data_IF_553571009724
#
_entry.id   IF_553571009724
#
_cell.length_a   1.000
_cell.length_b   1.000
_cell.length_c   1.000
_cell.angle_alpha   90.00
_cell.angle_beta   90.00
_cell.angle_gamma   90.00
#
_symmetry.space_group_name_H-M   'P 1'
#
loop_
_entity.id
_entity.type
_entity.pdbx_description
1 polymer ?
#
# COMPACT_ATOMS: atom_id res chain seq x y z
N UNK A 1 -15.49 -23.60 4.58
CA UNK A 1 -15.53 -22.57 3.36
C UNK A 1 -14.19 -21.99 3.71
N UNK A 2 -13.53 -21.77 2.88
CA UNK A 2 -12.15 -20.84 2.57
C UNK A 2 -12.01 -19.60 2.78
N UNK A 3 -11.84 -18.84 3.20
CA UNK A 3 -11.84 -17.17 3.78
C UNK A 3 -11.87 -16.63 2.44
N UNK A 4 -13.47 -16.67 2.33
CA UNK A 4 -13.77 -15.51 1.08
C UNK A 4 -13.45 -13.95 0.99
N UNK A 5 -13.11 -13.23 2.51
CA UNK A 5 -12.97 -11.95 2.60
C UNK A 5 -11.38 -11.98 2.41
N UNK A 6 -10.76 -12.98 2.48
CA UNK A 6 -8.78 -12.50 1.88
C UNK A 6 -9.44 -12.73 0.77
N UNK A 7 -10.00 -13.26 -0.30
CA UNK A 7 -10.00 -13.63 -1.85
C UNK A 7 -10.19 -12.05 -2.44
N UNK A 8 -11.60 -11.83 -2.24
CA UNK A 8 -12.40 -10.32 -2.42
C UNK A 8 -11.37 -9.35 -1.88
N UNK A 9 -10.46 -9.53 -0.90
CA UNK A 9 -9.54 -8.49 -0.41
C UNK A 9 -8.32 -8.38 -1.95
N UNK A 10 -8.09 -9.66 -2.30
CA UNK A 10 -6.89 -9.79 -3.08
C UNK A 10 -7.14 -9.24 -4.40
N UNK A 11 -8.61 -9.76 -4.64
CA UNK A 11 -9.32 -8.85 -5.97
C UNK A 11 -9.39 -7.19 -5.91
N UNK A 12 -9.10 -6.76 -4.80
CA UNK A 12 -9.48 -5.34 -4.74
C UNK A 12 -8.49 -4.65 -4.48
N UNK A 13 -7.38 -5.33 -4.10
CA UNK A 13 -5.90 -5.04 -4.08
C UNK A 13 -4.96 -5.06 -6.00
N UNK A 14 -5.63 -6.24 -6.33
CA UNK A 14 -4.93 -6.32 -7.51
C UNK A 14 -5.74 -5.36 -8.70
N UNK A 15 -6.83 -4.80 -7.93
CA UNK A 15 -7.68 -3.47 -9.12
C UNK A 15 -7.22 -2.36 -8.67
N UNK A 16 -6.65 -2.34 -7.37
CA UNK A 16 -6.63 -0.72 -6.63
C UNK A 16 -4.92 -0.18 -7.13
N UNK A 17 -4.29 -1.47 -7.46
CA UNK A 17 -3.12 -1.25 -7.09
C UNK A 17 -2.57 -1.73 -9.31
N UNK A 18 -3.18 -1.51 -10.13
CA UNK A 18 -3.66 -2.33 -11.30
C UNK A 18 -2.49 -3.02 -11.76
N UNK A 19 -2.27 -4.11 -10.96
CA UNK A 19 -1.73 -5.11 -11.11
C UNK A 19 -1.58 -5.79 -12.38
N UNK A 20 -0.58 -5.35 -12.74
CA UNK A 20 -0.23 -6.27 -14.33
C UNK A 20 0.35 -7.46 -15.30
N UNK A 21 0.82 -8.18 -13.62
CA UNK A 21 1.44 -9.07 -13.56
C UNK A 21 2.03 -9.86 -12.53
N UNK A 22 1.99 -11.68 -12.32
CA UNK A 22 2.36 -11.72 -11.27
C UNK A 22 3.67 -13.10 -11.41
N UNK A 23 4.30 -12.95 -10.79
CA UNK A 23 6.01 -14.22 -11.41
C UNK A 23 6.10 -14.67 -10.58
N UNK A 24 7.02 -16.05 -10.65
CA UNK A 24 7.20 -16.94 -9.24
C UNK A 24 8.76 -17.01 -9.38
N UNK A 25 8.91 -17.17 -7.83
CA UNK A 25 10.88 -17.10 -8.14
C UNK A 25 11.51 -17.62 -6.69
N UNK A 26 12.67 -17.26 -6.69
CA UNK A 26 13.41 -17.70 -5.16
C UNK A 26 14.05 -16.50 -4.79
N UNK A 27 13.78 -16.22 -3.64
CA UNK A 27 14.80 -15.03 -2.98
C UNK A 27 16.26 -14.99 -2.90
N UNK A 28 16.92 -14.33 -3.74
CA UNK A 28 18.78 -14.53 -4.01
C UNK A 28 19.02 -13.63 -3.19
N UNK A 29 18.08 -12.25 -2.68
CA UNK A 29 19.52 -11.63 -2.20
C UNK A 29 17.90 -10.67 -1.73
N UNK A 30 18.02 -9.93 -0.37
CA UNK A 30 17.19 -8.93 0.52
C UNK A 30 17.75 -7.71 1.21
N UNK A 31 17.97 -6.41 0.53
CA UNK A 31 18.57 -5.25 0.77
C UNK A 31 17.83 -4.79 1.35
N UNK A 32 17.55 -4.77 2.94
CA UNK A 32 17.36 -4.36 3.88
C UNK A 32 17.85 -2.73 4.22
N UNK A 33 18.81 -2.19 3.73
CA UNK A 33 18.90 -1.04 3.64
C UNK A 33 18.05 0.50 3.77
N UNK A 34 18.22 1.14 4.60
CA UNK A 34 17.64 2.09 4.58
C UNK A 34 18.18 3.68 3.58
N UNK A 35 17.31 3.86 2.84
CA UNK A 35 17.79 5.25 2.00
C UNK A 35 18.38 6.14 2.94
N UNK A 36 19.81 6.58 2.98
CA UNK A 36 21.02 7.23 3.76
C UNK A 36 21.51 8.41 2.40
N UNK A 37 21.49 9.24 2.44
CA UNK A 37 21.87 10.25 1.76
C UNK A 37 23.56 10.25 1.44
N UNK A 38 23.92 10.31 0.88
CA UNK A 38 23.86 10.41 -0.70
C UNK A 38 23.97 9.12 -1.82
N UNK A 39 23.82 7.69 -1.04
CA UNK A 39 23.71 6.37 -1.60
C UNK A 39 22.08 6.20 -1.94
N UNK A 40 21.37 6.40 -2.60
CA UNK A 40 19.84 5.80 -2.97
C UNK A 40 20.01 4.31 -3.52
N UNK A 41 20.12 3.71 -2.82
CA UNK A 41 20.13 2.15 -2.71
C UNK A 41 18.36 1.79 -2.05
N UNK A 42 17.59 1.46 -3.48
CA UNK A 42 16.29 1.22 -3.08
C UNK A 42 16.23 -0.11 -2.11
N UNK A 43 15.56 -0.22 -0.82
CA UNK A 43 14.75 -1.47 -0.02
C UNK A 43 14.28 -2.12 -1.21
N UNK A 44 14.70 -3.58 -1.00
CA UNK A 44 13.81 -4.45 -1.60
C UNK A 44 14.54 -5.65 -1.56
N UNK A 45 13.95 -7.04 -2.07
CA UNK A 45 14.21 -8.10 -2.60
C UNK A 45 15.09 -8.55 -4.20
N UNK A 46 16.03 -9.32 -4.70
CA UNK A 46 15.88 -9.97 -5.92
C UNK A 46 15.20 -11.19 -5.37
N UNK A 47 14.33 -11.68 -6.63
CA UNK A 47 13.64 -12.74 -7.08
C UNK A 47 14.04 -13.01 -8.50
N UNK A 48 15.22 -14.31 -8.50
CA UNK A 48 14.97 -15.15 -9.75
C UNK A 48 13.76 -15.65 -9.97
N UNK A 49 13.26 -15.15 -11.09
CA UNK A 49 12.38 -16.09 -11.75
C UNK A 49 12.66 -16.46 -12.70
N UNK A 50 11.83 -17.11 -13.62
CA UNK A 50 12.38 -18.18 -14.76
C UNK A 50 12.71 -17.35 -15.84
N UNK A 51 12.54 -16.09 -16.44
CA UNK A 51 12.49 -15.18 -17.39
C UNK A 51 13.96 -14.11 -16.56
N UNK A 52 14.44 -14.38 -15.69
CA UNK A 52 15.75 -14.21 -15.13
C UNK A 52 15.24 -13.12 -13.78
N UNK A 53 16.50 -12.60 -13.42
CA UNK A 53 16.38 -12.17 -12.21
C UNK A 53 15.62 -10.58 -12.18
N UNK A 54 14.30 -10.17 -11.07
CA UNK A 54 13.89 -9.03 -10.96
C UNK A 54 14.31 -8.53 -9.88
N UNK A 55 14.16 -6.94 -9.29
CA UNK A 55 14.23 -6.58 -8.38
C UNK A 55 12.59 -6.11 -7.67
N UNK A 56 12.40 -6.08 -6.76
CA UNK A 56 11.24 -5.80 -6.22
C UNK A 56 11.62 -4.94 -4.72
N UNK A 57 10.79 -4.25 -5.43
CA UNK A 57 11.20 -2.64 -4.55
C UNK A 57 10.21 -2.92 -3.50
N UNK A 58 10.72 -2.20 -2.41
CA UNK A 58 9.72 -2.36 -0.79
C UNK A 58 9.49 -0.64 -0.90
N UNK A 59 8.61 0.08 -0.73
CA UNK A 59 8.03 1.60 -0.53
C UNK A 59 7.77 1.51 0.94
N UNK A 60 7.25 0.66 1.95
CA UNK A 60 7.19 0.12 3.49
C UNK A 60 8.32 0.30 4.00
N UNK A 61 8.40 0.72 5.43
CA UNK A 61 9.44 0.53 6.23
C UNK A 61 9.12 -1.20 6.84
N UNK A 62 8.37 -1.50 6.77
CA UNK A 62 7.76 -3.37 7.14
C UNK A 62 8.55 -4.12 6.26
N UNK A 63 9.46 -4.73 6.57
CA UNK A 63 9.93 -6.08 5.09
C UNK A 63 8.60 -7.20 5.30
N UNK A 64 7.99 -7.90 4.29
CA UNK A 64 7.85 -9.07 4.92
C UNK A 64 8.30 -10.17 4.57
N UNK A 65 7.92 -10.98 6.06
CA UNK A 65 8.72 -12.17 6.45
C UNK A 65 9.13 -13.17 5.52
N UNK A 66 9.96 -12.92 4.59
CA UNK A 66 10.97 -13.49 3.59
C UNK A 66 12.49 -13.82 3.84
N UNK A 67 12.74 -15.26 3.89
CA UNK A 67 14.32 -15.62 3.82
C UNK A 67 15.02 -15.40 2.65
N UNK A 68 16.33 -15.62 2.21
CA UNK A 68 17.28 -15.90 1.40
C UNK A 68 16.92 -17.31 1.23
N UNK A 69 16.76 -18.31 0.05
CA UNK A 69 16.20 -19.32 -0.70
C UNK A 69 14.67 -19.43 -0.43
N UNK A 70 13.52 -18.75 -0.01
CA UNK A 70 12.35 -18.85 -0.34
C UNK A 70 11.97 -18.87 -1.43
N UNK A 71 10.63 -19.76 -2.36
CA UNK A 71 10.43 -19.19 -3.35
C UNK A 71 8.69 -18.42 -2.64
N UNK A 72 8.65 -17.26 -3.68
CA UNK A 72 7.78 -16.07 -3.65
C UNK A 72 7.05 -15.91 -5.11
N UNK A 73 5.95 -15.95 -4.35
CA UNK A 73 4.84 -15.34 -5.84
C UNK A 73 4.46 -13.58 -5.54
N UNK A 74 5.04 -13.01 -6.47
CA UNK A 74 5.00 -11.12 -6.60
C UNK A 74 4.05 -11.34 -7.56
N UNK A 75 2.77 -10.01 -7.33
CA UNK A 75 2.09 -9.74 -7.65
C UNK A 75 2.12 -8.25 -7.93
N UNK A 76 2.45 -7.55 -8.78
CA UNK A 76 2.73 -6.05 -9.16
C UNK A 76 2.40 -5.92 -10.28
N UNK A 77 3.03 -4.05 -10.68
CA UNK A 77 3.42 -3.52 -11.60
C UNK A 77 4.71 -3.43 -11.79
N UNK A 78 5.02 -3.11 -12.64
CA UNK A 78 6.36 -1.88 -13.18
C UNK A 78 6.68 -1.24 -12.17
N UNK A 79 7.74 -1.19 -11.93
CA UNK A 79 8.20 -0.38 -10.74
C UNK A 79 8.94 1.20 -11.51
N UNK A 80 9.63 1.98 -11.02
CA UNK A 80 10.13 3.24 -11.20
C UNK A 80 11.16 3.09 -12.60
N UNK A 81 12.04 2.13 -11.94
CA UNK A 81 13.70 1.57 -12.35
C UNK A 81 13.18 0.85 -13.93
N UNK A 82 12.42 0.67 -14.54
CA UNK A 82 11.44 0.10 -15.42
C UNK A 82 11.43 -1.76 -15.43
N UNK A 83 11.80 -2.51 -16.69
CA UNK A 83 10.78 -3.54 -17.03
C UNK A 83 11.54 -4.90 -15.94
N UNK A 84 12.62 -4.48 -15.17
CA UNK A 84 13.30 -5.27 -14.87
C UNK A 84 13.40 -5.02 -13.17
N UNK A 85 12.46 -3.98 -13.23
CA UNK A 85 11.73 -3.48 -11.20
C UNK A 85 10.28 -3.59 -10.86
N UNK A 86 9.69 -4.32 -10.02
CA UNK A 86 8.53 -4.32 -9.66
C UNK A 86 8.25 -3.81 -8.53
N UNK A 87 7.10 -2.73 -8.40
CA UNK A 87 6.38 -2.62 -7.48
C UNK A 87 5.21 -3.74 -6.60
N UNK A 88 5.52 -4.50 -5.66
CA UNK A 88 4.65 -5.49 -5.14
C UNK A 88 3.21 -4.51 -4.87
N UNK A 89 2.55 -5.43 -5.18
CA UNK A 89 1.19 -5.24 -4.26
C UNK A 89 0.45 -6.11 -3.09
N UNK A 90 1.33 -7.42 -3.91
CA UNK A 90 0.78 -8.65 -3.02
C UNK A 90 2.22 -9.62 -2.84
N UNK A 91 2.67 -10.00 -1.83
CA UNK A 91 3.82 -11.00 -2.09
C UNK A 91 3.17 -12.53 -1.49
N UNK A 92 3.18 -13.75 -1.87
CA UNK A 92 2.60 -14.81 -1.18
C UNK A 92 3.80 -15.90 -1.28
N UNK A 93 3.67 -16.52 -0.29
CA UNK A 93 5.01 -17.62 -0.17
C UNK A 93 4.27 -18.72 0.24
N UNK A 94 4.67 -20.00 -0.74
CA UNK A 94 3.83 -21.09 -0.98
C UNK A 94 4.25 -22.09 0.39
N UNK A 95 5.42 -21.81 0.70
CA UNK A 95 5.91 -22.80 1.48
C UNK A 95 5.32 -22.23 3.03
N UNK A 96 5.27 -21.59 3.39
CA UNK A 96 4.47 -20.95 4.90
C UNK A 96 3.17 -20.64 4.50
N UNK A 97 2.72 -21.01 3.33
CA UNK A 97 1.33 -20.16 2.70
C UNK A 97 0.39 -19.17 3.67
N UNK A 98 1.60 -17.78 2.97
CA UNK A 98 0.89 -16.45 3.65
C UNK A 98 0.76 -15.72 2.43
N UNK A 99 -0.10 -14.86 2.95
CA UNK A 99 -0.31 -13.36 1.82
C UNK A 99 0.58 -12.17 2.42
N UNK A 100 1.15 -11.26 2.02
CA UNK A 100 1.76 -10.19 2.29
C UNK A 100 1.70 -9.12 1.59
N UNK A 101 0.49 -8.23 1.99
CA UNK A 101 -0.37 -7.25 1.14
C UNK A 101 0.81 -5.90 1.66
N UNK A 102 1.44 -5.37 0.86
CA UNK A 102 2.17 -3.68 0.99
C UNK A 102 1.62 -2.47 1.23
N UNK A 103 0.55 -2.51 1.69
CA UNK A 103 -0.18 -1.35 2.36
C UNK A 103 -1.79 -1.42 2.08
N UNK A 104 -2.46 -0.91 2.76
CA UNK A 104 -3.95 -0.94 3.29
C UNK A 104 -5.23 -0.13 1.98
N UNK A 105 -5.97 -0.58 1.64
CA UNK A 105 -6.42 -0.70 0.68
C UNK A 105 -7.25 0.92 0.21
N UNK A 106 -7.64 0.85 1.84
CA UNK A 106 -8.91 1.67 2.17
C UNK A 106 -7.72 3.29 2.52
N UNK A 107 -6.38 3.40 2.16
CA UNK A 107 -6.17 4.33 1.52
C UNK A 107 -5.57 4.63 0.22
N UNK A 108 -6.23 4.18 -0.41
CA UNK A 108 -6.54 5.09 -1.67
C UNK A 108 -7.87 5.64 -2.05
N UNK A 109 -8.87 5.06 -1.41
CA UNK A 109 -10.29 5.22 -1.52
C UNK A 109 -10.16 6.86 -0.30
N UNK A 110 -9.83 6.58 1.14
CA UNK A 110 -9.56 7.46 2.02
C UNK A 110 -8.45 8.70 1.61
N UNK A 111 -7.94 8.77 0.95
CA UNK A 111 -7.12 10.18 0.55
C UNK A 111 -8.12 10.86 -0.53
N UNK A 112 -8.79 10.27 -1.64
CA UNK A 112 -9.62 10.81 -2.27
C UNK A 112 -11.15 11.37 -1.23
N UNK A 113 -11.35 10.38 -0.48
CA UNK A 113 -12.80 10.66 0.63
C UNK A 113 -12.11 11.86 1.40
N UNK A 114 -10.94 12.05 2.10
CA UNK A 114 -10.62 13.00 2.91
C UNK A 114 -10.48 14.20 2.23
N UNK A 115 -10.17 13.89 1.23
CA UNK A 115 -9.73 15.15 -0.02
C UNK A 115 -11.48 15.62 -0.22
N UNK A 116 -12.27 15.19 -0.57
CA UNK A 116 -13.60 15.55 -1.07
C UNK A 116 -14.35 15.77 0.66
N UNK A 117 -14.16 15.17 1.59
CA UNK A 117 -14.44 16.20 2.92
C UNK A 117 -13.74 17.00 3.35
N UNK A 118 -12.73 17.48 3.00
CA UNK A 118 -12.03 18.73 3.43
C UNK A 118 -12.80 19.41 2.95
N UNK A 119 -13.58 19.89 1.73
CA UNK A 119 -13.78 21.10 1.11
C UNK A 119 -15.28 21.17 1.82
N UNK A 120 -16.32 19.99 2.21
CA UNK A 120 -17.25 19.95 3.39
C UNK A 120 -16.62 20.62 4.69
N UNK A 121 -15.74 20.35 5.10
CA UNK A 121 -15.23 20.72 6.28
C UNK A 121 -15.12 22.33 6.84
N UNK A 122 -14.39 22.63 5.26
CA UNK A 122 -14.00 24.52 5.04
C UNK A 122 -14.98 24.85 4.83
N UNK A 123 -16.20 24.34 4.23
CA UNK A 123 -17.60 24.85 4.14
C UNK A 123 -18.35 25.14 5.42
N UNK A 124 -18.48 24.28 6.13
CA UNK A 124 -19.07 24.17 7.51
C UNK A 124 -18.22 25.56 8.43
N UNK A 125 -16.73 25.74 8.60
CA UNK A 125 -16.05 26.24 8.99
C UNK A 125 -16.20 27.66 8.78
N UNK A 126 -15.90 27.74 7.68
CA UNK A 126 -16.30 29.33 6.73
C UNK A 126 -17.99 29.87 7.14
N UNK A 127 -19.05 28.82 7.04
CA UNK A 127 -20.19 29.38 7.45
C UNK A 127 -20.20 30.14 9.12
N UNK A 128 -19.45 29.20 10.04
CA UNK A 128 -19.62 29.74 11.73
C UNK A 128 -18.94 30.74 11.39
N UNK A 129 -17.61 31.00 10.72
CA UNK A 129 -16.86 31.88 10.73
C UNK A 129 -18.31 33.36 9.95
N UNK A 130 -18.58 32.99 9.25
CA UNK A 130 -19.40 34.14 8.38
C UNK A 130 -20.30 34.74 9.69
N UNK A 131 -21.31 33.95 10.40
CA UNK A 131 -21.81 34.14 11.53
C UNK A 131 -21.15 34.66 12.69
N UNK A 132 -20.23 34.24 13.19
CA UNK A 132 -19.14 34.27 14.28
C UNK A 132 -18.63 36.04 13.94
N UNK A 133 -18.26 36.48 12.68
CA UNK A 133 -18.13 37.87 11.79
C UNK A 133 -19.24 39.16 12.29
N UNK A 134 -20.38 38.59 12.69
CA UNK A 134 -21.45 39.56 13.36
C UNK A 134 -21.35 40.18 15.04
N UNK A 135 -20.48 39.20 15.57
CA UNK A 135 -19.76 39.96 16.63
C UNK A 135 -18.72 40.39 17.23
N UNK A 136 -18.80 41.92 17.01
CA UNK A 136 -17.52 42.85 16.79
C UNK A 136 -16.21 42.38 17.78
N UNK A 137 -16.34 42.33 19.17
CA UNK A 137 -15.10 42.23 19.88
C UNK A 137 -14.42 40.99 19.64
N UNK A 138 -15.10 40.04 18.82
CA UNK A 138 -14.47 38.50 18.72
C UNK A 138 -13.98 38.21 17.55
N UNK A 139 -14.12 39.33 16.34
CA UNK A 139 -14.14 39.01 14.95
C UNK A 139 -12.52 38.64 14.59
N UNK A 140 -11.85 39.54 15.08
CA UNK A 140 -10.58 39.43 14.74
C UNK A 140 -9.98 38.14 15.60
N UNK A 141 -10.19 37.52 16.74
CA UNK A 141 -9.09 37.12 17.44
C UNK A 141 -10.05 35.20 16.82
N UNK A 142 -11.20 35.38 16.47
CA UNK A 142 -12.04 34.24 15.50
C UNK A 142 -11.04 33.89 14.04
N UNK A 143 -10.22 35.06 13.45
CA UNK A 143 -9.68 34.64 12.31
C UNK A 143 -8.39 34.19 12.57
N UNK A 144 -7.74 34.64 13.11
CA UNK A 144 -6.65 33.97 13.86
C UNK A 144 -6.76 32.67 14.38
N UNK A 145 -7.59 32.27 14.89
CA UNK A 145 -8.01 30.94 15.57
C UNK A 145 -8.00 29.82 14.38
N UNK A 146 -9.22 30.37 13.65
CA UNK A 146 -9.13 29.58 12.57
C UNK A 146 -8.08 29.12 11.46
N UNK A 147 -7.40 30.32 11.40
CA UNK A 147 -6.07 30.30 10.44
C UNK A 147 -5.27 29.47 10.86
N UNK A 148 -4.95 29.10 12.30
CA UNK A 148 -3.77 28.24 12.96
C UNK A 148 -4.78 26.93 12.85
N UNK A 149 -6.22 26.78 12.95
CA UNK A 149 -6.58 25.58 12.44
C UNK A 149 -6.62 25.09 11.62
N UNK A 150 -6.44 25.99 10.51
CA UNK A 150 -6.52 25.16 8.97
C UNK A 150 -4.76 25.01 8.46
N UNK A 151 -4.33 25.38 9.04
CA UNK A 151 -2.95 25.41 9.47
C UNK A 151 -2.08 24.06 9.51
N UNK A 152 -2.88 23.80 11.03
CA UNK A 152 -2.66 22.46 11.41
C UNK A 152 -3.40 21.18 10.41
N UNK A 153 -4.58 21.56 9.97
CA UNK A 153 -5.15 20.50 9.37
C UNK A 153 -4.40 19.98 8.36
N UNK A 154 -3.75 21.24 7.89
CA UNK A 154 -3.23 20.81 6.12
C UNK A 154 -1.99 20.65 6.74
N UNK A 155 -1.31 20.64 7.66
CA UNK A 155 0.01 19.99 7.67
C UNK A 155 0.26 18.76 8.70
N UNK A 156 -0.82 18.42 9.43
CA UNK A 156 -0.70 17.32 9.90
C UNK A 156 -1.63 16.35 9.67
N UNK A 157 -2.83 16.69 8.84
CA UNK A 157 -4.16 15.79 8.18
C UNK A 157 -3.22 14.62 7.21
N UNK A 158 -2.36 15.29 6.25
CA UNK A 158 -1.48 14.46 5.13
C UNK A 158 -0.27 13.46 5.70
N UNK A 159 0.31 13.59 6.63
CA UNK A 159 1.48 12.51 7.12
C UNK A 159 0.80 11.77 7.99
N UNK A 160 0.04 12.21 8.62
CA UNK A 160 -0.50 10.81 9.75
C UNK A 160 -1.14 10.24 9.41
N UNK A 161 -2.03 10.54 8.59
CA UNK A 161 -3.22 9.57 7.90
C UNK A 161 -2.29 8.60 6.59
N UNK A 162 -1.34 8.74 5.87
CA UNK A 162 -0.33 8.64 4.96
C UNK A 162 0.50 7.07 5.73
N UNK A 163 1.32 7.66 7.17
CA UNK A 163 1.79 6.90 7.55
C UNK A 163 1.09 5.38 8.43
N UNK A 164 0.28 6.21 8.75
CA UNK A 164 -0.68 5.03 9.58
C UNK A 164 -1.30 3.86 8.87
N UNK A 165 -1.53 4.58 7.54
CA UNK A 165 -2.28 3.45 6.53
C UNK A 165 -1.91 2.79 5.34
N UNK A 166 -0.42 2.94 5.25
CA UNK A 166 0.50 2.25 5.25
C UNK A 166 1.08 0.73 5.00
N UNK A 167 0.60 0.77 6.51
CA UNK A 167 0.88 -0.72 7.28
C UNK A 167 0.84 -1.80 6.06
N UNK A 168 1.75 -2.83 6.49
CA UNK A 168 1.47 -3.96 5.58
C UNK A 168 0.92 -4.87 6.44
N UNK A 169 -0.11 -5.87 5.73
CA UNK A 169 -0.27 -6.92 6.63
C UNK A 169 -0.11 -8.41 6.06
N UNK A 170 0.47 -9.16 6.96
CA UNK A 170 0.61 -10.89 6.92
C UNK A 170 -0.69 -11.42 7.17
N UNK A 171 -0.97 -12.22 5.78
CA UNK A 171 -2.24 -13.07 6.41
C UNK A 171 -1.78 -14.84 6.34
N UNK A 172 -2.38 -15.66 7.08
CA UNK A 172 -2.13 -17.17 6.65
C UNK A 172 -3.05 -17.55 6.63
N UNK A 173 -2.58 -18.40 5.58
CA UNK A 173 -4.08 -19.18 4.56
C UNK A 173 -3.92 -20.39 4.81
N UNK A 174 -5.42 -20.94 5.19
CA UNK A 174 -5.93 -22.40 5.03
C UNK A 174 -5.23 -23.03 3.73
N UNK A 175 -5.28 -24.22 3.83
CA UNK A 175 -5.26 -25.28 2.53
C UNK A 175 -6.13 -24.47 1.26
N UNK A 176 -7.25 -24.62 1.68
CA UNK A 176 -8.42 -24.25 0.93
C UNK A 176 -8.38 -22.71 0.12
N UNK A 177 -8.34 -22.15 1.26
CA UNK A 177 -8.04 -20.52 1.00
C UNK A 177 -6.83 -20.30 -0.23
N UNK A 178 -5.60 -21.15 0.30
CA UNK A 178 -4.45 -21.03 -0.48
C UNK A 178 -4.82 -21.42 -2.37
N UNK A 179 -4.97 -22.63 -2.11
CA UNK A 179 -5.39 -22.98 -3.31
C UNK A 179 -6.83 -22.14 -4.41
N UNK A 180 -7.50 -21.34 -3.52
CA UNK A 180 -8.32 -20.45 -4.58
C UNK A 180 -7.87 -19.85 -4.57
N UNK A 181 -6.82 -18.98 -3.69
CA UNK A 181 -5.90 -17.40 -4.09
C UNK A 181 -5.07 -18.26 -5.57
N UNK A 182 -4.44 -19.14 -5.69
CA UNK A 182 -3.34 -19.58 -6.76
C UNK A 182 -4.11 -19.99 -7.63
N UNK A 183 -5.62 -20.51 -7.94
CA UNK A 183 -6.84 -20.63 -9.14
C UNK A 183 -6.54 -19.12 -9.62
N UNK A 184 -6.77 -18.10 -8.72
CA UNK A 184 -7.01 -16.80 -8.96
C UNK A 184 -6.12 -16.18 -9.75
N UNK A 185 -4.81 -16.86 -9.03
CA UNK A 185 -3.53 -16.17 -9.65
C UNK A 185 -3.24 -17.14 -11.58
N UNK A 186 -3.68 -18.11 -11.51
CA UNK A 186 -3.68 -18.61 -12.57
C UNK A 186 -4.27 -18.51 -13.97
N UNK A 187 -5.80 -17.68 -13.06
CA UNK A 187 -6.70 -17.32 -14.46
C UNK A 187 -6.67 -15.97 -14.86
N UNK A 188 -6.01 -15.10 -13.81
CA UNK A 188 -5.61 -13.89 -14.06
C UNK A 188 -3.96 -13.42 -14.35
N UNK A 189 -3.75 -14.07 -14.68
CA UNK A 189 -2.07 -14.03 -14.62
C UNK A 189 -1.30 -14.99 -15.20
N UNK A 190 -2.51 -15.99 -15.96
CA UNK A 190 -1.10 -17.35 -16.49
C UNK A 190 -0.32 -17.80 -15.65
N UNK A 191 -0.27 -17.81 -14.59
CA UNK A 191 0.74 -18.79 -13.91
C UNK A 191 0.32 -19.82 -13.37
N UNK A 192 1.35 -20.79 -12.73
CA UNK A 192 1.39 -22.13 -12.27
C UNK A 192 2.14 -22.11 -11.38
N UNK A 193 1.53 -21.69 -9.84
CA UNK A 193 1.91 -21.84 -8.70
C UNK A 193 2.74 -22.89 -8.58
N UNK A 194 4.00 -23.34 -8.03
CA UNK A 194 4.27 -24.39 -7.23
C UNK A 194 3.54 -24.83 -5.90
N UNK A 195 2.33 -25.67 -6.10
CA UNK A 195 1.72 -26.08 -5.32
C UNK A 195 2.47 -27.31 -4.24
#
# INVERSE_FOLDING_TARGET
MGDSRLLTRFREFCMAYRAKYAFEGVVEDLQSLKLVGPERLPRGMLVRGTVGPRFVQFESERMPPVTIGDTVIVVGLDGWRGENSVLPAVLLNPTERYAWFFGDLRHRMTCNMALWNTSVIFAVAFGIFLIAKQIPPLREIWSYVLSLLFLIVAFFAEPFVLKYNERPRLYYCDEKTWHALTAELAERFGIKASV
#
